data_IF_816140332926
#
_entry.id   IF_816140332926
#
_cell.length_a   1.000
_cell.length_b   1.000
_cell.length_c   1.000
_cell.angle_alpha   90.00
_cell.angle_beta   90.00
_cell.angle_gamma   90.00
#
_symmetry.space_group_name_H-M   'P 1'
#
loop_
_entity.id
_entity.type
_entity.pdbx_description
1 polymer ?
#
# COMPACT_ATOMS: atom_id res chain seq x y z
N UNK A 1 -7.30 7.57 -10.22
CA UNK A 1 -7.19 6.12 -10.56
C UNK A 1 -6.22 5.83 -11.51
N UNK A 2 -5.86 5.80 -12.78
CA UNK A 2 -5.04 5.13 -13.47
C UNK A 2 -3.61 5.74 -13.05
N UNK A 3 -3.70 7.48 -12.93
CA UNK A 3 -1.72 8.06 -13.06
C UNK A 3 -1.31 6.70 -11.83
N UNK A 4 -2.10 6.55 -10.85
CA UNK A 4 -1.91 5.56 -9.30
C UNK A 4 -1.43 4.27 -9.82
N UNK A 5 -2.17 3.40 -10.80
CA UNK A 5 -2.23 2.34 -11.31
C UNK A 5 -0.66 2.07 -11.61
N UNK A 6 -0.30 2.86 -12.57
CA UNK A 6 0.68 3.35 -13.67
C UNK A 6 1.86 3.62 -13.20
N UNK A 7 1.87 4.33 -11.65
CA UNK A 7 2.82 4.93 -11.11
C UNK A 7 3.19 3.45 -10.32
N UNK A 8 2.29 3.28 -9.67
CA UNK A 8 2.67 1.45 -8.87
C UNK A 8 3.56 0.76 -9.98
N UNK A 9 2.91 0.25 -10.95
CA UNK A 9 3.99 -0.34 -12.04
C UNK A 9 5.15 0.24 -12.85
N UNK A 10 5.00 1.62 -12.78
CA UNK A 10 6.42 2.02 -13.14
C UNK A 10 7.30 1.72 -11.69
N UNK A 11 7.04 1.71 -10.16
CA UNK A 11 7.94 1.69 -9.27
C UNK A 11 8.35 0.08 -9.29
N UNK A 12 7.61 -1.00 -9.58
CA UNK A 12 7.92 -2.26 -9.76
C UNK A 12 9.23 -2.92 -10.70
N UNK A 13 8.27 -2.10 -11.88
CA UNK A 13 9.41 -1.99 -12.98
C UNK A 13 10.53 -1.70 -12.79
N UNK A 14 10.89 -0.04 -12.38
CA UNK A 14 12.39 0.14 -11.65
C UNK A 14 12.67 -1.18 -10.87
N UNK A 15 11.98 -1.08 -9.69
CA UNK A 15 12.67 -1.77 -8.58
C UNK A 15 13.57 -3.14 -8.88
N UNK A 16 12.43 -3.70 -10.17
CA UNK A 16 13.31 -5.22 -10.72
C UNK A 16 14.71 -4.56 -11.06
N UNK A 17 14.36 -3.37 -12.32
CA UNK A 17 15.57 -3.07 -13.40
C UNK A 17 17.05 -2.90 -12.24
N UNK A 18 16.66 -1.83 -11.11
CA UNK A 18 17.57 -1.48 -10.11
C UNK A 18 17.95 -2.72 -9.59
N UNK A 19 17.24 -3.75 -9.02
CA UNK A 19 17.73 -4.99 -8.33
C UNK A 19 18.78 -5.57 -9.37
N UNK A 20 18.95 -5.23 -10.77
CA UNK A 20 19.63 -5.69 -11.47
C UNK A 20 21.21 -5.70 -11.11
N UNK A 21 21.71 -4.18 -10.78
CA UNK A 21 23.20 -3.49 -9.92
C UNK A 21 23.62 -4.84 -9.16
N UNK A 22 22.61 -5.02 -8.26
CA UNK A 22 23.01 -5.92 -7.12
C UNK A 22 22.60 -7.65 -7.56
N UNK A 23 23.06 -7.74 -8.88
CA UNK A 23 23.19 -9.43 -9.56
C UNK A 23 21.59 -9.96 -8.86
N UNK A 24 20.25 -9.44 -9.51
CA UNK A 24 19.35 -10.05 -9.46
C UNK A 24 19.03 -10.46 -10.89
N UNK A 25 18.31 -11.51 -11.04
CA UNK A 25 17.94 -11.87 -12.81
C UNK A 25 16.75 -11.09 -12.75
N UNK A 26 16.08 -11.11 -14.26
CA UNK A 26 15.04 -10.13 -15.29
C UNK A 26 14.18 -11.42 -14.86
N UNK A 27 14.23 -12.77 -14.64
CA UNK A 27 13.44 -13.51 -14.39
C UNK A 27 12.26 -13.27 -13.50
N UNK A 28 12.64 -12.21 -12.54
CA UNK A 28 11.51 -12.15 -11.45
C UNK A 28 10.64 -11.18 -12.05
N UNK A 29 10.46 -10.57 -13.45
CA UNK A 29 9.27 -10.33 -14.64
C UNK A 29 8.08 -11.40 -14.29
N UNK A 30 8.79 -12.49 -14.54
CA UNK A 30 7.80 -13.12 -14.77
C UNK A 30 6.48 -13.69 -13.39
N UNK A 31 5.01 -14.28 -13.55
CA UNK A 31 4.28 -14.97 -12.77
C UNK A 31 4.62 -15.75 -11.93
N UNK A 32 4.99 -15.65 -10.08
CA UNK A 32 4.97 -17.36 -9.49
C UNK A 32 3.92 -17.70 -9.99
N UNK A 33 3.95 -19.14 -9.73
CA UNK A 33 3.36 -20.33 -10.14
C UNK A 33 2.19 -20.53 -9.40
N UNK A 34 2.28 -20.10 -7.94
CA UNK A 34 1.22 -20.02 -7.06
C UNK A 34 1.17 -18.84 -6.22
N UNK A 35 0.28 -18.78 -5.53
CA UNK A 35 -0.11 -17.16 -4.80
C UNK A 35 0.74 -17.76 -2.89
N UNK A 36 0.93 -16.77 -2.42
CA UNK A 36 1.71 -17.46 -1.25
C UNK A 36 0.36 -17.54 -0.01
N UNK A 37 -0.66 -17.71 -0.22
CA UNK A 37 -1.62 -18.20 0.31
C UNK A 37 -2.10 -19.49 -0.52
N UNK A 38 -2.01 -20.80 -0.41
CA UNK A 38 -2.08 -21.85 -0.98
C UNK A 38 -2.15 -23.02 -0.13
N UNK A 39 -3.52 -23.90 -0.08
CA UNK A 39 -4.02 -25.25 -0.22
C UNK A 39 -4.75 -25.30 -1.80
N UNK A 40 -5.33 -24.12 -2.24
CA UNK A 40 -6.31 -24.02 -3.20
C UNK A 40 -5.90 -23.42 -4.14
N UNK A 41 -6.37 -23.87 -5.49
CA UNK A 41 -5.85 -22.73 -6.85
C UNK A 41 -6.20 -21.57 -7.20
N UNK A 42 -6.01 -21.31 -8.49
CA UNK A 42 -6.01 -19.37 -8.47
C UNK A 42 -6.87 -18.70 -8.36
N UNK A 43 -7.71 -19.42 -8.17
CA UNK A 43 -9.32 -19.00 -7.97
C UNK A 43 -9.80 -18.82 -6.62
N UNK A 44 -9.04 -19.17 -5.65
CA UNK A 44 -8.95 -19.22 -4.43
C UNK A 44 -7.81 -17.80 -3.17
N UNK A 45 -6.85 -17.75 -4.16
CA UNK A 45 -6.01 -17.02 -3.74
C UNK A 45 -6.38 -15.63 -4.31
N UNK A 46 -7.07 -15.51 -5.35
CA UNK A 46 -7.96 -14.24 -5.60
C UNK A 46 -8.96 -13.71 -5.23
N UNK A 47 -9.99 -14.43 -4.74
CA UNK A 47 -10.74 -14.17 -3.85
C UNK A 47 -10.61 -13.90 -2.40
N UNK A 48 -9.63 -14.71 -2.09
CA UNK A 48 -8.60 -14.05 -0.56
C UNK A 48 -7.86 -12.74 -0.54
N UNK A 49 -7.22 -12.15 -1.70
CA UNK A 49 -6.95 -11.12 -1.60
C UNK A 49 -7.78 -10.01 -2.51
N UNK A 50 -8.81 -10.14 -2.53
CA UNK A 50 -9.98 -9.24 -2.90
C UNK A 50 -10.86 -9.42 -1.15
N UNK A 51 -10.87 -10.61 -0.72
CA UNK A 51 -11.52 -10.22 0.60
C UNK A 51 -11.07 -9.36 1.75
N UNK A 52 -9.90 -9.70 1.55
CA UNK A 52 -8.74 -9.12 2.50
C UNK A 52 -8.62 -7.59 2.23
N UNK A 53 -8.45 -6.88 0.58
CA UNK A 53 -8.24 -5.72 0.39
C UNK A 53 -10.03 -4.68 0.61
N UNK A 54 -10.96 -5.47 0.42
CA UNK A 54 -12.65 -5.01 0.96
C UNK A 54 -12.39 -5.02 2.49
N UNK A 55 -12.12 -6.02 3.33
CA UNK A 55 -12.13 -5.64 4.57
C UNK A 55 -11.51 -4.45 4.79
N UNK A 56 -10.04 -4.85 4.69
CA UNK A 56 -9.38 -3.66 5.08
C UNK A 56 -9.53 -2.06 4.77
N UNK A 57 -9.80 -1.83 3.71
CA UNK A 57 -10.32 -0.48 2.82
C UNK A 57 -11.43 -0.21 3.70
N UNK A 58 -12.83 -0.95 4.03
CA UNK A 58 -13.92 -0.80 5.10
C UNK A 58 -13.70 -0.17 6.20
N UNK A 59 -12.53 -0.99 6.71
CA UNK A 59 -12.09 -0.18 8.14
C UNK A 59 -11.59 0.94 7.74
N UNK A 60 -10.27 0.96 7.38
CA UNK A 60 -9.06 2.05 6.74
C UNK A 60 -10.14 3.05 6.32
N UNK A 61 -11.02 3.21 4.99
CA UNK A 61 -11.47 4.49 4.77
C UNK A 61 -12.80 4.52 5.16
N UNK A 62 -13.34 3.59 6.00
CA UNK A 62 -15.07 4.01 6.43
C UNK A 62 -15.00 4.49 7.62
N UNK A 63 -13.32 4.49 8.47
CA UNK A 63 -13.22 5.53 9.51
C UNK A 63 -11.77 5.66 9.91
N UNK A 64 -11.27 4.79 9.98
CA UNK A 64 -9.43 5.11 10.23
C UNK A 64 -8.95 6.00 9.71
N UNK A 65 -8.79 6.69 8.47
CA UNK A 65 -8.38 7.81 7.73
C UNK A 65 -8.60 8.96 8.04
N UNK A 66 -10.11 9.12 7.94
CA UNK A 66 -10.66 10.23 7.94
C UNK A 66 -10.62 10.73 9.30
N UNK A 67 -10.80 9.79 10.37
CA UNK A 67 -10.64 10.12 11.89
C UNK A 67 -9.20 10.60 12.30
N UNK A 68 -8.27 10.39 11.49
CA UNK A 68 -7.15 11.00 12.16
C UNK A 68 -6.89 12.42 11.12
N UNK A 69 -7.33 12.24 10.12
CA UNK A 69 -7.25 13.28 9.27
C UNK A 69 -8.49 14.82 9.31
N UNK A 70 -8.92 13.99 10.26
CA UNK A 70 -10.46 15.14 11.32
C UNK A 70 -9.30 16.19 12.41
N UNK A 71 -8.29 15.64 12.57
CA UNK A 71 -7.20 16.40 13.60
C UNK A 71 -6.01 17.07 13.02
N UNK A 72 -5.63 16.62 11.74
CA UNK A 72 -4.40 17.08 11.32
C UNK A 72 -4.72 17.09 9.72
N UNK A 73 -3.52 17.42 9.12
CA UNK A 73 -3.08 17.55 7.66
C UNK A 73 -3.31 16.26 6.83
N UNK A 74 -3.86 16.09 5.62
CA UNK A 74 -3.14 14.60 5.31
C UNK A 74 -2.03 14.29 4.81
N UNK A 75 -0.49 14.86 5.17
CA UNK A 75 0.30 14.50 5.13
C UNK A 75 0.40 14.28 6.80
N UNK A 76 0.31 14.73 8.07
CA UNK A 76 0.84 14.35 9.23
C UNK A 76 -0.38 12.64 9.48
N UNK A 77 -1.92 12.80 8.55
CA UNK A 77 -2.48 11.85 8.44
C UNK A 77 -1.97 10.60 7.99
N UNK A 78 -1.47 10.73 6.65
CA UNK A 78 -0.63 9.30 6.02
C UNK A 78 0.42 9.00 6.66
N UNK A 79 1.52 9.75 8.15
CA UNK A 79 2.63 9.26 8.47
C UNK A 79 2.21 8.33 9.73
N UNK A 80 1.07 8.88 10.50
CA UNK A 80 -0.01 8.32 11.47
C UNK A 80 -0.29 6.84 10.95
N UNK A 81 -1.60 7.00 10.25
CA UNK A 81 -1.96 5.95 9.39
C UNK A 81 -0.86 4.83 8.86
N UNK A 82 0.19 5.24 8.47
CA UNK A 82 1.05 4.59 7.92
C UNK A 82 1.98 3.76 9.01
N UNK A 83 2.27 4.25 10.04
CA UNK A 83 2.39 3.35 11.19
C UNK A 83 1.43 2.50 11.92
N UNK A 84 0.34 2.96 11.80
CA UNK A 84 -0.90 2.34 12.66
C UNK A 84 -0.78 0.76 11.67
N UNK A 85 -0.78 1.02 10.42
CA UNK A 85 -1.21 0.03 9.69
C UNK A 85 0.36 -0.98 9.61
N UNK A 86 1.01 -0.36 9.34
CA UNK A 86 2.57 -1.27 9.96
C UNK A 86 2.59 -2.28 11.00
N UNK A 87 2.27 -1.17 12.62
CA UNK A 87 2.04 -1.89 13.98
C UNK A 87 0.84 -3.04 13.01
N UNK A 88 -0.56 -2.69 12.62
CA UNK A 88 -1.35 -3.76 12.60
C UNK A 88 -0.93 -4.90 11.92
N UNK A 89 0.10 -5.07 11.04
CA UNK A 89 0.70 -6.20 10.55
C UNK A 89 1.06 -6.95 11.80
N UNK A 90 2.24 -6.65 12.66
CA UNK A 90 2.98 -6.98 13.58
C UNK A 90 2.68 -8.72 14.26
N UNK A 91 1.30 -9.47 14.43
CA UNK A 91 0.82 -10.38 15.07
C UNK A 91 1.14 -11.81 13.38
N UNK A 92 1.15 -11.02 12.18
CA UNK A 92 1.50 -11.94 11.23
C UNK A 92 2.87 -12.35 11.19
N UNK A 93 3.92 -11.58 11.92
CA UNK A 93 5.30 -11.88 12.09
C UNK A 93 5.58 -13.24 12.66
N UNK A 94 4.54 -14.11 13.46
CA UNK A 94 4.75 -14.99 14.41
C UNK A 94 3.27 -15.73 13.95
N UNK A 95 2.74 -16.01 12.88
CA UNK A 95 1.86 -17.04 12.38
C UNK A 95 2.68 -17.64 11.35
N UNK A 96 2.48 -18.87 11.34
CA UNK A 96 3.32 -19.70 10.64
C UNK A 96 2.93 -19.69 8.91
N UNK A 97 3.66 -19.89 8.05
CA UNK A 97 3.46 -20.14 6.62
C UNK A 97 2.42 -18.93 5.70
N UNK A 98 2.75 -17.67 6.53
CA UNK A 98 2.49 -16.22 5.80
C UNK A 98 3.97 -15.39 5.45
N UNK A 99 3.41 -14.96 4.62
CA UNK A 99 4.58 -13.82 3.97
C UNK A 99 5.57 -13.33 5.03
N UNK A 100 4.77 -12.84 6.10
CA UNK A 100 5.32 -12.07 6.90
C UNK A 100 6.49 -12.93 7.92
N UNK A 101 5.78 -14.05 8.21
CA UNK A 101 6.75 -15.03 9.05
C UNK A 101 7.37 -15.49 8.10
N UNK A 102 7.58 -15.48 6.91
CA UNK A 102 8.80 -16.58 6.05
C UNK A 102 9.96 -14.89 6.37
N UNK A 103 9.43 -13.91 5.56
CA UNK A 103 10.46 -13.02 6.19
C UNK A 103 11.06 -12.93 7.26
N UNK A 104 10.05 -12.80 8.84
CA UNK A 104 11.10 -12.66 9.67
C UNK A 104 12.36 -14.16 9.93
N UNK A 105 11.67 -15.31 9.42
CA UNK A 105 12.51 -16.11 9.38
C UNK A 105 13.87 -16.37 8.31
N UNK A 106 13.53 -15.52 7.13
CA UNK A 106 15.10 -15.02 6.38
C UNK A 106 15.92 -14.42 6.97
N UNK A 107 15.23 -13.24 7.86
CA UNK A 107 16.05 -12.32 8.26
C UNK A 107 15.20 -10.88 8.82
N UNK A 108 16.00 -10.78 10.27
CA UNK A 108 15.25 -9.50 10.66
C UNK A 108 15.29 -8.42 10.09
N UNK A 109 16.59 -8.19 9.12
CA UNK A 109 16.66 -7.18 8.20
C UNK A 109 15.19 -6.81 7.79
N UNK A 110 14.93 -7.98 7.01
CA UNK A 110 13.65 -8.08 5.99
C UNK A 110 11.85 -7.58 6.55
N UNK A 111 11.74 -8.08 8.03
CA UNK A 111 11.13 -7.70 8.57
C UNK A 111 10.88 -6.28 9.03
N UNK A 112 11.99 -5.68 9.05
CA UNK A 112 11.94 -4.07 9.33
C UNK A 112 11.42 -3.52 7.76
N UNK A 113 12.24 -4.27 6.75
CA UNK A 113 12.22 -3.53 5.56
C UNK A 113 11.18 -3.51 5.30
N UNK A 114 9.69 -4.44 5.48
CA UNK A 114 8.59 -4.37 5.23
C UNK A 114 7.90 -3.46 6.44
N UNK A 115 8.03 -3.45 7.73
CA UNK A 115 7.38 -2.74 8.35
C UNK A 115 7.28 -0.95 7.96
N UNK A 116 9.07 -0.54 7.44
CA UNK A 116 9.01 0.74 7.35
C UNK A 116 9.12 0.94 5.47
N UNK A 117 8.55 0.58 5.00
CA UNK A 117 7.97 0.32 3.17
C UNK A 117 6.69 0.55 3.25
N UNK A 118 5.74 0.00 4.67
CA UNK A 118 4.53 0.58 4.72
C UNK A 118 4.45 1.88 5.14
N UNK A 119 4.86 2.69 5.56
CA UNK A 119 4.72 3.87 5.94
C UNK A 119 4.88 4.95 4.67
N UNK A 120 5.55 4.77 3.64
CA UNK A 120 5.48 5.89 2.59
C UNK A 120 4.61 5.41 1.56
N UNK A 121 4.15 4.01 1.46
CA UNK A 121 2.76 3.51 0.82
C UNK A 121 1.78 4.06 1.45
N UNK A 122 1.31 4.49 2.72
CA UNK A 122 0.24 5.17 3.39
C UNK A 122 -0.03 6.17 2.76
N UNK A 123 1.10 7.14 2.30
CA UNK A 123 1.37 8.36 1.59
C UNK A 123 0.22 8.07 -0.23
N UNK A 124 0.54 7.09 -0.82
CA UNK A 124 -0.13 6.32 -1.74
C UNK A 124 -1.67 6.25 -1.51
N UNK A 125 -1.95 5.44 -0.84
CA UNK A 125 -3.16 5.15 -0.22
C UNK A 125 -4.47 6.41 -0.21
N UNK A 126 -3.50 7.42 0.85
CA UNK A 126 -3.59 8.68 0.95
C UNK A 126 -4.32 9.43 -0.23
N UNK A 127 -3.06 9.45 -1.00
CA UNK A 127 -3.20 10.45 -2.24
C UNK A 127 -4.37 9.62 -3.19
N UNK A 128 -4.81 8.30 -3.37
CA UNK A 128 -5.67 7.75 -3.93
C UNK A 128 -7.55 7.68 -3.40
N UNK A 129 -7.38 8.05 -2.14
CA UNK A 129 -8.30 8.51 -1.66
C UNK A 129 -8.89 9.47 -1.64
N UNK A 130 -8.34 10.58 -1.54
CA UNK A 130 -8.64 11.92 -1.20
C UNK A 130 -8.78 12.94 -2.80
N UNK A 131 -7.51 11.78 -3.86
CA UNK A 131 -7.50 12.47 -5.49
C UNK A 131 -8.93 11.92 -5.87
N UNK A 132 -9.84 10.71 -5.46
CA UNK A 132 -10.77 10.25 -6.17
C UNK A 132 -12.02 10.48 -5.14
N UNK A 133 -12.02 11.67 -4.43
CA UNK A 133 -12.90 12.33 -3.73
C UNK A 133 -13.57 11.79 -2.75
N UNK A 134 -12.58 10.87 -1.75
CA UNK A 134 -12.94 9.80 -0.74
C UNK A 134 -13.45 8.89 -0.97
N UNK A 135 -13.45 8.33 -2.05
CA UNK A 135 -13.76 7.02 -2.58
C UNK A 135 -13.05 5.42 -2.40
N UNK A 136 -13.78 5.38 -1.35
CA UNK A 136 -13.73 3.66 -1.03
C UNK A 136 -13.51 2.34 -1.99
N UNK A 137 -14.05 2.83 -2.77
CA UNK A 137 -14.18 1.65 -3.93
C UNK A 137 -12.72 1.38 -4.48
N UNK A 138 -12.51 3.43 -5.00
CA UNK A 138 -11.03 3.43 -5.80
C UNK A 138 -10.14 2.85 -4.75
N UNK A 139 -9.72 3.05 -3.50
CA UNK A 139 -8.83 2.48 -2.70
C UNK A 139 -8.62 1.04 -2.97
N UNK A 140 -10.08 0.18 -2.74
CA UNK A 140 -10.49 -1.34 -2.96
C UNK A 140 -9.68 -1.78 -4.09
N UNK A 141 -9.81 -0.71 -5.36
CA UNK A 141 -9.47 -1.61 -6.29
C UNK A 141 -8.00 -1.42 -6.85
N UNK A 142 -7.68 -0.27 -5.76
CA UNK A 142 -5.78 0.15 -5.78
C UNK A 142 -4.91 -0.48 -5.09
N UNK A 143 -5.81 -0.72 -3.87
CA UNK A 143 -5.15 -2.13 -3.24
C UNK A 143 -4.99 -3.18 -3.31
N UNK A 144 -6.32 -3.87 -4.08
CA UNK A 144 -6.36 -5.17 -5.10
C UNK A 144 -5.19 -5.17 -5.97
N UNK A 145 -4.83 -3.82 -6.45
CA UNK A 145 -4.33 -4.27 -7.69
C UNK A 145 -2.53 -4.07 -7.05
N UNK A 146 -2.33 -3.73 -6.10
CA UNK A 146 -0.86 -3.36 -5.44
C UNK A 146 -0.50 -5.06 -5.00
N UNK A 147 -1.55 -5.51 -4.24
CA UNK A 147 -1.39 -7.23 -3.55
C UNK A 147 -1.43 -7.99 -4.55
N UNK A 148 -2.09 -7.71 -5.75
CA UNK A 148 -1.58 -8.92 -6.78
C UNK A 148 -0.29 -8.79 -7.81
N UNK A 149 0.26 -7.58 -7.86
CA UNK A 149 0.95 -6.78 -8.42
C UNK A 149 2.72 -7.71 -7.24
N UNK A 150 2.24 -7.45 -5.72
CA UNK A 150 3.28 -7.82 -5.19
C UNK A 150 3.50 -9.59 -4.72
N UNK A 151 2.18 -10.53 -4.79
CA UNK A 151 2.12 -11.60 -4.55
C UNK A 151 2.47 -12.57 -5.83
N UNK A 152 2.25 -11.72 -7.01
CA UNK A 152 2.51 -12.68 -8.24
C UNK A 152 3.66 -12.24 -9.10
N UNK A 153 4.08 -11.06 -8.80
CA UNK A 153 5.42 -10.36 -9.67
C UNK A 153 6.47 -11.45 -8.55
N UNK A 154 7.23 -12.18 -9.08
CA UNK A 154 7.93 -13.26 -8.58
C UNK A 154 9.41 -12.24 -7.79
N UNK A 155 9.23 -11.43 -7.46
CA UNK A 155 10.44 -10.47 -6.72
C UNK A 155 11.02 -10.90 -5.56
N UNK A 156 12.59 -10.66 -5.96
CA UNK A 156 13.30 -11.62 -5.07
C UNK A 156 13.09 -10.16 -3.66
N UNK A 157 13.53 -11.18 -2.56
CA UNK A 157 13.33 -10.36 -1.07
C UNK A 157 14.03 -8.73 -1.16
N UNK A 158 15.20 -9.11 -1.65
CA UNK A 158 16.21 -7.86 -2.07
C UNK A 158 15.84 -6.52 -3.03
N UNK A 159 15.16 -7.21 -3.68
CA UNK A 159 14.23 -6.20 -4.63
C UNK A 159 13.29 -5.69 -4.09
N UNK A 160 12.72 -6.23 -2.99
CA UNK A 160 11.64 -5.71 -2.68
C UNK A 160 12.55 -4.32 -1.33
N UNK A 161 13.86 -4.71 -0.98
CA UNK A 161 14.41 -3.70 -0.08
C UNK A 161 14.58 -2.52 -1.67
N UNK A 162 15.30 -2.61 -2.48
CA UNK A 162 15.59 -1.86 -3.31
C UNK A 162 13.99 -1.21 -3.43
N UNK A 163 13.03 -1.83 -3.76
CA UNK A 163 11.04 -1.28 -3.97
C UNK A 163 11.21 -0.33 -2.53
N UNK A 164 11.70 -0.60 -1.49
CA UNK A 164 10.89 0.51 -0.11
C UNK A 164 12.09 1.67 -0.81
N UNK A 165 13.13 1.95 -0.99
CA UNK A 165 13.98 2.57 -1.69
C UNK A 165 12.57 4.06 -2.44
N UNK A 166 12.11 3.62 -3.70
CA UNK A 166 11.98 3.97 -4.85
C UNK A 166 10.31 3.76 -4.64
N UNK A 167 10.04 3.21 -3.71
CA UNK A 167 8.10 3.97 -2.79
C UNK A 167 8.41 4.73 -2.54
N UNK A 168 9.74 5.20 -1.33
CA UNK A 168 10.13 6.11 -0.54
C UNK A 168 10.33 7.67 -1.60
N UNK A 169 10.99 7.52 -2.49
CA UNK A 169 11.22 8.49 -3.41
C UNK A 169 10.06 8.88 -4.17
N UNK A 170 9.01 8.05 -4.71
CA UNK A 170 8.23 8.42 -5.36
C UNK A 170 6.88 8.96 -4.95
N UNK A 171 6.88 8.36 -3.04
CA UNK A 171 5.96 9.08 -2.05
C UNK A 171 6.33 10.40 -2.12
N UNK A 172 7.76 10.69 -2.09
CA UNK A 172 7.96 12.68 -2.03
C UNK A 172 7.76 12.97 -3.15
N UNK A 173 7.79 12.50 -4.37
CA UNK A 173 7.46 13.01 -5.44
C UNK A 173 5.87 13.37 -5.57
N UNK A 174 4.88 12.56 -5.17
CA UNK A 174 3.72 12.64 -5.20
C UNK A 174 3.47 13.86 -4.63
N UNK A 175 4.40 13.52 -2.86
CA UNK A 175 4.05 15.04 -1.84
C UNK A 175 4.44 16.16 -2.20
N UNK A 176 5.60 15.97 -2.76
CA UNK A 176 6.10 17.47 -3.40
C UNK A 176 5.33 17.64 -5.00
N UNK A 177 4.57 17.24 -5.53
CA UNK A 177 3.71 17.66 -6.79
C UNK A 177 2.04 18.01 -6.36
N UNK A 178 1.92 17.05 -5.09
CA UNK A 178 0.70 17.49 -4.38
C UNK A 178 0.49 18.37 -3.16
N UNK A 179 1.07 19.13 -3.28
CA UNK A 179 1.74 19.95 -1.31
C UNK A 179 0.15 20.65 -1.34
N UNK A 180 -0.52 21.16 -2.29
CA UNK A 180 -1.54 21.84 -1.72
C UNK A 180 -2.54 20.70 -1.18
N UNK A 181 -2.78 19.57 -1.57
CA UNK A 181 -3.56 18.48 -1.00
C UNK A 181 -2.76 18.33 0.78
N UNK A 182 -1.80 17.82 0.29
CA UNK A 182 -1.26 17.28 1.63
C UNK A 182 -0.99 17.98 2.68
N UNK A 183 -0.30 19.10 2.31
CA UNK A 183 -0.59 20.57 3.67
C UNK A 183 -1.46 21.55 3.96
N UNK A 184 -2.94 20.97 2.51
CA UNK A 184 -4.30 21.83 3.35
C UNK A 184 -4.94 21.42 4.81
N UNK A 185 -5.46 22.56 4.69
CA UNK A 185 -6.49 22.36 6.76
C UNK A 185 -7.89 22.27 6.41
N UNK A 186 -8.01 22.84 5.26
CA UNK A 186 -9.52 23.20 5.19
C UNK A 186 -10.60 21.87 5.52
N UNK A 187 -10.38 20.34 5.45
CA UNK A 187 -10.94 20.13 5.94
C UNK A 187 -10.94 19.39 7.61
N UNK A 188 -10.06 20.12 8.16
CA UNK A 188 -9.89 19.70 9.60
C UNK A 188 -11.62 20.33 10.68
N UNK A 189 -12.00 18.92 10.92
CA UNK A 189 -13.05 19.20 12.42
C UNK A 189 -14.16 19.33 10.79
N UNK A 190 -14.46 19.51 9.78
CA UNK A 190 -16.02 19.31 8.61
C UNK A 190 -15.91 17.77 8.30
N UNK A 191 -17.58 17.75 8.02
CA UNK A 191 -17.79 16.32 7.69
C UNK A 191 -17.18 16.44 6.22
N UNK A 192 -17.39 15.24 5.22
CA UNK A 192 -17.23 15.11 3.64
C UNK A 192 -18.72 16.04 3.19
N UNK A 193 -18.05 16.71 2.40
CA UNK A 193 -19.21 17.73 1.33
C UNK A 193 -20.17 17.12 0.72
N UNK A 194 -20.25 15.87 0.46
CA UNK A 194 -21.56 14.97 0.85
C UNK A 194 -22.56 15.58 1.30
N UNK A 195 -22.40 15.80 2.94
CA UNK A 195 -23.54 15.46 3.92
C UNK A 195 -23.54 17.17 3.91
N UNK A 196 -22.96 17.83 3.11
CA UNK A 196 -23.29 19.25 3.00
C UNK A 196 -24.95 19.65 2.27
N UNK A 197 -24.81 18.97 0.84
CA UNK A 197 -25.53 19.26 -0.45
C UNK A 197 -27.21 17.99 0.02
N UNK A 198 -27.14 17.65 1.43
CA UNK A 198 -28.63 16.99 1.76
C UNK A 198 -28.81 17.37 2.73
N UNK A 199 -28.82 19.14 3.37
CA UNK A 199 -29.38 20.02 4.43
C UNK A 199 -30.11 20.80 3.44
N UNK A 200 -30.45 20.78 2.69
CA UNK A 200 -31.41 21.96 1.57
C UNK A 200 -32.28 21.52 1.27
#
# INVERSE_FOLDING_TARGET
MLIAILTFTVIVVLSILLSTAFGQSLDQFAFTDDFSFTGAGISSALLTILLASIIEEVGWRGYGEDSIAQYCSWFYESIIFGCVWAMWHLPLFWIPNTYQNNLRVMGIGYMLNFLVSVVPFGFFTTWVYVKNRRSMLASIIFHLFVNFMQERIAMAPITKCVESIVVTIFAVIVVLTNRTMFFEKDHIGKLPEEFEETNI
#
